data_IF_597926112670
#
_entry.id   IF_597926112670
#
_cell.length_a   1.000
_cell.length_b   1.000
_cell.length_c   1.000
_cell.angle_alpha   90.00
_cell.angle_beta   90.00
_cell.angle_gamma   90.00
#
_symmetry.space_group_name_H-M   'P 1'
#
loop_
_entity.id
_entity.type
_entity.pdbx_description
1 polymer ?
#
# COMPACT_ATOMS: atom_id res chain seq x y z
N UNK A 1 -11.96 -4.22 -5.30
CA UNK A 1 -11.13 -5.37 -6.02
C UNK A 1 -9.75 -5.27 -5.80
N UNK A 2 -9.07 -6.21 -5.47
CA UNK A 2 -7.14 -6.46 -5.75
C UNK A 2 -6.68 -6.35 -7.65
N UNK A 3 -6.10 -5.57 -7.75
CA UNK A 3 -6.02 -5.30 -9.23
C UNK A 3 -4.98 -6.29 -9.66
N UNK A 4 -4.35 -7.05 -8.85
CA UNK A 4 -3.44 -8.17 -9.36
C UNK A 4 -2.60 -8.87 -8.69
N UNK A 5 -2.64 -9.97 -8.81
CA UNK A 5 -1.68 -11.58 -8.21
C UNK A 5 -0.79 -10.81 -6.98
N UNK A 6 0.10 -10.04 -7.62
CA UNK A 6 1.68 -9.85 -6.74
C UNK A 6 0.87 -8.80 -6.01
N UNK A 7 0.10 -7.78 -5.98
CA UNK A 7 -0.66 -7.06 -4.91
C UNK A 7 -1.45 -7.97 -3.98
N UNK A 8 -2.31 -8.42 -4.15
CA UNK A 8 -2.28 -9.60 -3.16
C UNK A 8 -1.68 -10.68 -2.82
N UNK A 9 -0.55 -10.89 -3.18
CA UNK A 9 0.38 -11.83 -2.33
C UNK A 9 0.89 -11.11 -1.41
N UNK A 10 1.38 -9.48 -1.63
CA UNK A 10 1.69 -8.72 -0.67
C UNK A 10 0.99 -8.06 -0.08
N UNK A 11 -0.37 -7.97 0.04
CA UNK A 11 -1.31 -8.11 1.29
C UNK A 11 -1.62 -8.87 1.84
N UNK A 12 -1.12 -9.72 1.29
CA UNK A 12 -2.06 -11.32 2.17
C UNK A 12 -0.27 -11.63 3.48
N UNK A 13 1.08 -11.14 3.21
CA UNK A 13 2.35 -11.20 3.62
C UNK A 13 2.06 -10.02 4.46
N UNK A 14 1.49 -9.06 4.32
CA UNK A 14 1.75 -8.06 5.68
C UNK A 14 0.70 -8.21 6.49
N UNK A 15 -0.44 -8.70 6.08
CA UNK A 15 -1.39 -9.29 6.99
C UNK A 15 -0.63 -10.51 7.71
N UNK A 16 -0.02 -11.70 7.21
CA UNK A 16 0.78 -12.63 8.57
C UNK A 16 1.61 -12.02 8.80
N UNK A 17 2.38 -10.65 8.51
CA UNK A 17 3.50 -10.03 9.00
C UNK A 17 2.64 -9.25 10.65
N UNK A 18 1.64 -8.21 10.43
CA UNK A 18 1.31 -7.90 11.53
C UNK A 18 0.44 -8.58 12.26
N UNK A 19 -0.08 -9.62 11.98
CA UNK A 19 -0.95 -10.44 13.02
C UNK A 19 0.39 -11.45 13.80
N UNK A 20 1.13 -11.63 13.25
CA UNK A 20 2.51 -12.50 13.83
C UNK A 20 2.80 -11.26 14.85
N UNK A 21 3.33 -10.01 14.77
CA UNK A 21 3.64 -9.01 15.31
C UNK A 21 2.81 -8.39 16.52
N UNK A 22 1.77 -9.17 16.72
CA UNK A 22 0.59 -9.04 17.89
C UNK A 22 -0.64 -7.97 17.19
N UNK A 23 -0.49 -7.62 16.23
CA UNK A 23 -1.42 -6.82 16.11
C UNK A 23 -3.58 -7.26 16.27
N UNK A 24 -4.07 -7.43 16.65
CA UNK A 24 -5.48 -7.62 16.82
C UNK A 24 -6.33 -7.73 15.52
N UNK A 25 -6.55 -8.77 14.94
CA UNK A 25 -7.05 -9.09 13.82
C UNK A 25 -8.51 -8.23 13.63
N UNK A 26 -9.64 -8.33 14.83
CA UNK A 26 -10.57 -7.07 14.79
C UNK A 26 -10.16 -5.89 14.74
N UNK A 27 -8.87 -5.01 14.79
CA UNK A 27 -8.75 -4.09 14.58
C UNK A 27 -7.50 -3.17 13.36
N UNK A 28 -7.65 -4.92 12.62
CA UNK A 28 -6.88 -4.26 11.59
C UNK A 28 -7.63 -4.46 10.07
N UNK A 29 -7.65 -3.68 9.57
CA UNK A 29 -7.80 -3.73 7.99
C UNK A 29 -7.34 -3.35 6.96
N UNK A 30 -7.64 -3.70 5.51
CA UNK A 30 -7.15 -2.97 4.32
C UNK A 30 -7.86 -2.33 3.54
N UNK A 31 -7.92 -0.93 3.41
CA UNK A 31 -8.42 0.26 2.77
C UNK A 31 -7.87 0.56 1.70
N UNK A 32 -8.66 -0.01 0.19
CA UNK A 32 -8.37 0.62 -0.80
C UNK A 32 -8.00 1.92 -0.86
N UNK A 33 -7.40 2.83 -1.57
CA UNK A 33 -7.08 4.49 -2.17
C UNK A 33 -8.67 4.08 -3.28
N UNK A 34 -9.14 5.52 -2.67
CA UNK A 34 -10.29 6.08 -4.12
C UNK A 34 -9.56 6.84 -5.22
N UNK A 35 -9.72 6.98 -6.26
CA UNK A 35 -9.20 8.01 -7.78
C UNK A 35 -8.95 9.30 -6.93
N UNK A 36 -9.43 9.73 -6.03
CA UNK A 36 -9.22 11.06 -5.56
C UNK A 36 -8.25 11.16 -4.18
N UNK A 37 -7.69 10.15 -3.68
CA UNK A 37 -7.36 10.14 -3.04
C UNK A 37 -5.94 9.23 -3.33
N UNK A 38 -5.60 8.66 -4.38
CA UNK A 38 -4.78 7.90 -5.29
C UNK A 38 -3.23 8.87 -5.60
N UNK A 39 -2.07 9.08 -4.94
CA UNK A 39 -1.46 9.61 -5.49
C UNK A 39 -1.07 9.85 -6.81
N UNK A 40 -0.66 10.55 -7.57
CA UNK A 40 -0.58 10.99 -8.73
C UNK A 40 0.80 9.68 -9.29
N UNK A 41 1.12 8.69 -8.78
CA UNK A 41 2.29 8.30 -9.84
C UNK A 41 1.64 6.84 -9.39
N UNK A 42 0.46 6.42 -8.75
CA UNK A 42 -0.07 5.33 -8.19
C UNK A 42 -1.11 4.40 -8.75
N UNK A 43 -1.24 3.14 -9.28
CA UNK A 43 -2.22 3.05 -10.36
C UNK A 43 -3.16 1.86 -9.76
N UNK A 44 -2.50 1.44 -8.45
CA UNK A 44 -3.76 0.85 -7.23
C UNK A 44 -2.91 1.31 -6.00
N UNK A 45 -3.80 1.63 -4.80
CA UNK A 45 -3.18 1.65 -3.26
C UNK A 45 -3.67 0.97 -2.24
N UNK A 46 -3.28 0.33 -1.19
CA UNK A 46 -4.19 -0.30 -0.60
C UNK A 46 -3.33 -0.10 0.73
N UNK A 47 -3.99 0.25 2.21
CA UNK A 47 -3.26 0.62 3.40
C UNK A 47 -4.35 -0.67 4.26
N UNK A 48 -2.63 -1.24 5.23
CA UNK A 48 -2.98 -1.89 5.94
C UNK A 48 -3.29 -1.18 7.45
N UNK A 49 -4.59 -0.79 7.91
CA UNK A 49 -4.57 0.42 8.86
C UNK A 49 -4.91 -0.46 10.45
N UNK A 50 -4.85 0.33 11.57
CA UNK A 50 -4.63 -0.16 12.56
C UNK A 50 -5.57 0.57 13.43
N UNK A 51 -6.87 0.13 14.64
CA UNK A 51 -7.72 0.86 14.71
C UNK A 51 -7.03 0.90 16.58
N UNK A 52 -6.78 1.93 16.41
CA UNK A 52 -6.21 2.71 17.68
C UNK A 52 -7.32 3.39 18.57
N UNK A 53 -6.74 4.25 19.72
CA UNK A 53 -7.33 5.66 20.37
C UNK A 53 -7.81 6.67 19.65
N UNK A 54 -6.63 6.95 18.90
CA UNK A 54 -7.08 7.97 18.18
C UNK A 54 -7.67 7.67 16.50
N UNK A 55 -8.43 6.51 16.52
CA UNK A 55 -9.37 6.09 15.07
C UNK A 55 -8.39 5.45 14.10
N UNK A 56 -8.92 4.94 13.02
CA UNK A 56 -8.05 4.42 12.18
C UNK A 56 -6.31 5.01 11.51
N UNK A 57 -5.68 4.00 11.32
CA UNK A 57 -4.63 4.82 11.17
C UNK A 57 -3.47 3.93 10.46
N UNK A 58 -2.91 4.74 8.67
CA UNK A 58 -2.46 3.92 8.41
C UNK A 58 -0.68 3.16 8.88
N UNK A 59 -0.82 2.04 8.70
CA UNK A 59 0.49 1.49 9.51
C UNK A 59 1.54 1.32 8.44
N UNK A 60 1.05 0.80 7.33
CA UNK A 60 1.54 -0.12 5.98
C UNK A 60 0.81 0.85 4.60
N UNK A 61 1.68 0.80 3.63
CA UNK A 61 0.82 1.37 2.55
C UNK A 61 1.44 0.47 1.16
N UNK A 62 0.66 -0.38 0.72
CA UNK A 62 0.73 -0.81 -0.37
C UNK A 62 0.47 -0.34 -1.84
N UNK A 63 1.39 0.53 -2.61
CA UNK A 63 1.44 1.07 -3.51
C UNK A 63 1.92 0.35 -4.79
N UNK A 64 1.11 0.18 -5.99
CA UNK A 64 1.74 -0.41 -7.53
C UNK A 64 1.78 1.05 -8.00
N UNK A 65 3.23 1.25 -8.15
CA UNK A 65 3.79 2.85 -9.02
C UNK A 65 4.15 2.08 -10.54
N UNK A 66 3.70 1.65 -11.22
CA UNK A 66 4.09 0.80 -12.71
C UNK A 66 5.49 1.83 -12.46
N UNK A 67 5.97 2.41 -13.70
CA UNK A 67 7.54 2.60 -14.27
C UNK A 67 7.55 3.99 -13.99
N UNK A 68 6.61 4.99 -12.59
CA UNK A 68 6.65 6.60 -12.70
C UNK A 68 7.88 6.98 -11.92
N UNK A 69 8.69 5.98 -11.39
CA UNK A 69 9.98 6.88 -10.58
C UNK A 69 11.24 6.32 -11.27
N UNK A 70 11.35 5.16 -12.35
CA UNK A 70 12.31 4.70 -13.19
C UNK A 70 11.91 5.54 -14.05
N UNK A 71 10.97 6.11 -14.97
CA UNK A 71 10.76 7.46 -15.74
C UNK A 71 11.22 8.63 -15.37
N UNK A 72 10.75 8.56 -14.15
CA UNK A 72 11.53 10.66 -13.76
C UNK A 72 12.61 10.31 -13.49
N UNK A 73 13.21 9.37 -12.77
CA UNK A 73 14.98 9.14 -12.17
C UNK A 73 15.50 9.30 -13.93
N UNK A 74 15.28 8.49 -14.50
CA UNK A 74 15.75 8.45 -16.19
C UNK A 74 15.81 9.68 -17.02
N UNK A 75 14.37 10.85 -17.06
CA UNK A 75 14.57 11.98 -17.23
C UNK A 75 15.60 12.56 -16.58
N UNK A 76 15.60 13.04 -15.52
CA UNK A 76 16.27 14.34 -14.97
C UNK A 76 17.47 13.49 -14.20
N UNK A 77 18.07 12.65 -14.40
CA UNK A 77 19.09 11.98 -13.46
C UNK A 77 20.41 12.50 -14.71
N UNK A 78 20.18 12.58 -16.14
CA UNK A 78 21.61 12.53 -16.97
C UNK A 78 21.96 11.22 -17.13
N UNK A 79 21.82 10.73 -16.32
CA UNK A 79 22.23 9.11 -16.61
C UNK A 79 21.36 7.93 -17.47
N UNK A 80 22.21 7.76 -18.42
CA UNK A 80 21.74 6.65 -19.65
C UNK A 80 21.68 5.30 -19.02
#
# INVERSE_FOLDING_TARGET
LINNETLGYFIGRIYLFMTKVGIDKNRLRFRQHMGNEMAHYACDCWDAECKTSYGWVECVGCADRSCYDLTQHSKFSGER
#
